data_IF_771175616947
#
_entry.id   IF_771175616947
#
_cell.length_a   1.000
_cell.length_b   1.000
_cell.length_c   1.000
_cell.angle_alpha   90.00
_cell.angle_beta   90.00
_cell.angle_gamma   90.00
#
_symmetry.space_group_name_H-M   'P 1'
#
loop_
_entity.id
_entity.type
_entity.pdbx_description
1 polymer ?
#
# COMPACT_ATOMS: atom_id res chain seq x y z
N UNK A 1 -4.83 -21.94 -32.62
CA UNK A 1 -4.98 -20.49 -32.73
C UNK A 1 -5.53 -19.80 -31.14
N UNK A 2 -5.52 -20.55 -30.29
CA UNK A 2 -5.90 -19.30 -29.02
C UNK A 2 -4.83 -18.51 -28.15
N UNK A 3 -3.40 -19.70 -28.52
CA UNK A 3 -2.16 -18.39 -27.65
C UNK A 3 -1.93 -17.31 -27.96
N UNK A 4 -2.29 -17.18 -28.89
CA UNK A 4 -2.11 -15.76 -29.87
C UNK A 4 -3.03 -13.98 -29.55
N UNK A 5 -4.05 -14.74 -28.60
CA UNK A 5 -4.90 -14.46 -28.01
C UNK A 5 -4.70 -14.01 -26.47
N UNK A 6 -3.42 -14.62 -25.93
CA UNK A 6 -3.04 -14.93 -24.69
C UNK A 6 -2.09 -13.59 -24.43
N UNK A 7 -2.31 -12.53 -23.84
CA UNK A 7 -1.01 -11.72 -24.04
C UNK A 7 0.25 -12.01 -23.07
N UNK A 8 1.36 -11.84 -23.46
CA UNK A 8 2.46 -12.42 -22.82
C UNK A 8 2.21 -12.53 -21.33
N UNK A 9 2.75 -13.60 -21.05
CA UNK A 9 3.06 -13.43 -19.17
C UNK A 9 3.88 -12.70 -19.17
N UNK A 10 3.98 -11.90 -18.52
CA UNK A 10 4.66 -10.73 -18.21
C UNK A 10 3.96 -10.39 -16.89
N UNK A 11 3.27 -10.79 -16.15
CA UNK A 11 2.67 -10.48 -14.89
C UNK A 11 3.64 -9.89 -13.78
N UNK A 12 5.36 -10.50 -13.73
CA UNK A 12 6.13 -9.60 -13.24
C UNK A 12 6.25 -8.15 -13.59
N UNK A 13 6.73 -8.09 -15.33
CA UNK A 13 6.99 -7.04 -15.78
C UNK A 13 6.10 -5.96 -15.48
N UNK A 14 4.66 -6.46 -15.99
CA UNK A 14 3.61 -5.42 -15.62
C UNK A 14 3.58 -4.88 -14.08
N UNK A 15 3.49 -5.57 -13.57
CA UNK A 15 3.49 -5.48 -11.88
C UNK A 15 4.16 -4.68 -11.21
N UNK A 16 5.68 -4.44 -12.02
CA UNK A 16 6.88 -4.18 -11.39
C UNK A 16 6.86 -2.74 -12.28
N UNK A 17 5.99 -2.54 -13.36
CA UNK A 17 6.06 -1.11 -13.84
C UNK A 17 5.02 -0.40 -13.33
N UNK A 18 3.80 -0.84 -12.64
CA UNK A 18 2.87 0.00 -12.19
C UNK A 18 3.19 0.10 -10.88
N UNK A 19 4.06 -0.88 -9.94
CA UNK A 19 4.69 -0.75 -8.67
C UNK A 19 5.46 0.36 -8.28
N UNK A 20 6.54 0.65 -9.70
CA UNK A 20 7.29 1.50 -9.73
C UNK A 20 6.88 2.83 -9.33
N UNK A 21 5.79 3.06 -10.68
CA UNK A 21 5.23 4.30 -10.70
C UNK A 21 3.94 4.56 -9.40
N UNK A 22 3.79 3.64 -8.87
CA UNK A 22 3.01 4.18 -8.06
C UNK A 22 3.26 4.39 -6.28
N UNK A 23 4.37 3.72 -6.37
CA UNK A 23 5.04 3.44 -4.77
C UNK A 23 5.72 4.27 -4.36
N UNK A 24 6.34 5.04 -5.40
CA UNK A 24 6.84 6.34 -4.65
C UNK A 24 6.38 7.50 -3.74
N UNK A 25 6.88 7.44 -2.78
CA UNK A 25 6.06 8.88 -1.74
C UNK A 25 5.06 8.45 -1.36
N UNK A 26 4.51 7.10 -1.72
CA UNK A 26 2.92 6.96 -1.31
C UNK A 26 2.90 6.39 0.55
N UNK A 27 2.00 7.14 1.00
CA UNK A 27 2.18 7.37 2.83
C UNK A 27 3.51 7.85 3.23
N UNK A 28 3.75 8.55 2.90
CA UNK A 28 4.67 9.48 3.40
C UNK A 28 3.80 10.63 4.26
N UNK A 29 2.56 11.02 3.57
CA UNK A 29 2.02 12.04 4.25
C UNK A 29 1.07 11.51 5.38
N UNK A 30 1.37 10.32 6.08
CA UNK A 30 0.86 9.65 7.37
C UNK A 30 2.06 8.90 8.04
N UNK A 31 2.97 8.23 7.13
CA UNK A 31 4.25 7.26 7.99
C UNK A 31 5.64 8.20 8.15
N UNK A 32 5.29 9.66 8.09
CA UNK A 32 6.40 10.43 8.73
C UNK A 32 5.89 11.16 9.69
N UNK A 33 4.28 11.34 9.89
CA UNK A 33 4.14 11.96 10.78
C UNK A 33 4.43 11.28 12.21
N UNK A 34 4.59 12.26 13.37
CA UNK A 34 4.66 11.96 14.98
C UNK A 34 3.96 11.01 15.49
N UNK A 35 2.68 11.59 15.24
CA UNK A 35 1.36 10.76 15.70
C UNK A 35 1.95 9.54 15.27
N UNK A 36 2.28 9.09 14.40
CA UNK A 36 1.81 7.94 13.45
C UNK A 36 3.28 7.00 14.57
N UNK A 37 4.32 7.45 14.21
CA UNK A 37 5.63 6.95 14.69
C UNK A 37 5.31 6.81 16.39
N UNK A 38 4.62 7.80 17.22
CA UNK A 38 4.36 7.29 18.71
C UNK A 38 3.21 6.43 18.46
N UNK A 39 2.42 6.60 17.97
CA UNK A 39 1.20 5.20 17.83
C UNK A 39 2.08 3.73 17.48
N UNK A 40 2.63 3.63 16.31
CA UNK A 40 3.62 2.80 16.32
C UNK A 40 4.37 1.91 16.85
N UNK A 41 5.69 3.11 17.87
CA UNK A 41 6.28 2.58 18.97
C UNK A 41 5.25 2.32 20.14
N UNK A 42 3.97 2.30 20.24
CA UNK A 42 3.28 1.85 21.63
C UNK A 42 3.34 3.04 22.79
N UNK A 43 3.95 3.97 22.18
CA UNK A 43 3.90 5.28 23.38
C UNK A 43 2.72 5.66 24.09
N UNK A 44 2.66 5.01 25.14
CA UNK A 44 1.40 5.68 25.30
C UNK A 44 -0.31 4.89 25.30
N UNK A 45 0.39 3.59 25.45
CA UNK A 45 -0.79 2.26 25.99
C UNK A 45 -0.85 1.38 24.78
N UNK A 46 -0.88 0.45 24.96
CA UNK A 46 -1.69 -0.89 24.20
C UNK A 46 -3.37 -0.42 23.83
N UNK A 47 -4.29 0.72 24.31
CA UNK A 47 -5.46 0.93 24.08
C UNK A 47 -5.42 2.37 23.05
N UNK A 48 -4.34 2.77 22.92
CA UNK A 48 -3.80 4.25 21.90
C UNK A 48 -3.10 3.41 20.35
N UNK A 49 -3.31 1.96 20.46
CA UNK A 49 -2.61 1.42 19.24
C UNK A 49 -4.05 0.92 18.05
N UNK A 50 -4.98 1.73 17.95
CA UNK A 50 -5.70 1.39 17.02
C UNK A 50 -5.58 2.48 15.75
N UNK A 51 -5.73 1.92 14.99
CA UNK A 51 -5.47 2.57 12.79
C UNK A 51 -6.87 2.27 12.41
N UNK A 52 -7.33 3.10 12.57
CA UNK A 52 -8.96 2.99 11.80
C UNK A 52 -8.67 3.78 10.08
N UNK A 53 -8.91 2.72 9.32
CA UNK A 53 -8.76 2.81 8.12
C UNK A 53 -9.90 3.00 7.05
N UNK A 54 -10.63 3.88 6.78
CA UNK A 54 -12.02 4.33 6.19
C UNK A 54 -11.63 3.90 4.52
N UNK A 55 -12.82 4.05 3.91
CA UNK A 55 -12.88 4.13 2.79
C UNK A 55 -14.05 3.29 1.83
N UNK A 56 -13.56 3.03 0.85
CA UNK A 56 -14.73 2.57 -0.05
C UNK A 56 -14.38 1.36 -0.33
N UNK A 57 -15.20 0.22 -0.05
CA UNK A 57 -15.09 -1.36 -0.12
C UNK A 57 -14.37 -1.61 -1.53
N UNK A 58 -13.11 -2.55 -1.23
CA UNK A 58 -12.21 -3.12 -2.28
C UNK A 58 -10.68 -2.19 -2.77
N UNK A 59 -10.54 -0.89 -1.62
CA UNK A 59 -9.93 0.00 -2.44
C UNK A 59 -8.69 0.11 -1.51
N UNK A 60 -8.21 -1.35 -0.92
CA UNK A 60 -7.26 -1.63 -0.04
C UNK A 60 -6.94 -3.21 -0.50
#
# INVERSE_FOLDING_TARGET
EIMQWLSPLEPHSRHQGVRSDRLDGVGNWLLETNEFREWRSGEGGADKAVLFCHGNPRVG
#
